data_IF_082823969041
#
_entry.id   IF_082823969041
#
_cell.length_a   1.000
_cell.length_b   1.000
_cell.length_c   1.000
_cell.angle_alpha   90.00
_cell.angle_beta   90.00
_cell.angle_gamma   90.00
#
_symmetry.space_group_name_H-M   'P 1'
#
loop_
_entity.id
_entity.type
_entity.pdbx_description
1 polymer ?
#
# COMPACT_ATOMS: atom_id res chain seq x y z
N UNK A 1 6.29 18.57 50.44
CA UNK A 1 6.94 17.30 50.17
C UNK A 1 6.26 16.39 49.56
N UNK A 2 4.86 16.06 49.22
CA UNK A 2 4.32 15.25 48.30
C UNK A 2 4.51 15.77 47.30
N UNK A 3 4.20 16.64 46.21
CA UNK A 3 3.89 17.38 45.42
C UNK A 3 5.54 17.26 44.71
N UNK A 4 6.68 17.36 45.12
CA UNK A 4 8.13 16.97 44.36
C UNK A 4 8.01 15.61 44.40
N UNK A 5 7.18 14.61 45.49
CA UNK A 5 7.75 13.35 44.94
C UNK A 5 6.72 12.85 43.79
N UNK A 6 5.42 13.44 43.68
CA UNK A 6 4.51 13.23 42.55
C UNK A 6 5.34 13.39 41.08
N UNK A 7 6.01 14.46 40.96
CA UNK A 7 6.62 15.27 40.10
C UNK A 7 8.02 14.20 39.54
N UNK A 8 9.01 13.86 40.91
CA UNK A 8 9.47 12.84 40.57
C UNK A 8 9.52 11.08 39.71
N UNK A 9 7.88 11.22 40.47
CA UNK A 9 7.41 9.54 40.08
C UNK A 9 6.72 10.46 38.70
N UNK A 10 6.12 11.03 38.17
CA UNK A 10 6.11 11.33 36.44
C UNK A 10 7.11 11.30 35.57
N UNK A 11 7.95 12.33 36.26
CA UNK A 11 9.17 12.21 35.12
C UNK A 11 10.05 10.77 35.34
N UNK A 12 10.18 10.27 36.14
CA UNK A 12 10.55 8.76 35.66
C UNK A 12 10.31 7.93 35.49
N UNK A 13 8.51 7.63 34.91
CA UNK A 13 7.53 6.81 34.72
C UNK A 13 7.50 7.42 33.24
N UNK A 14 7.69 9.02 32.96
CA UNK A 14 7.25 9.28 31.63
C UNK A 14 9.16 8.82 30.78
N UNK A 15 10.03 9.19 31.45
CA UNK A 15 11.58 8.27 31.21
C UNK A 15 11.64 6.84 30.58
N UNK A 16 10.97 6.14 31.62
CA UNK A 16 11.18 4.88 31.72
C UNK A 16 10.20 4.30 30.00
N UNK A 17 8.83 4.65 29.95
CA UNK A 17 8.07 4.58 28.84
C UNK A 17 9.14 5.26 27.62
N UNK A 18 9.21 6.20 27.36
CA UNK A 18 10.13 6.65 26.41
C UNK A 18 11.68 5.88 25.91
N UNK A 19 11.98 5.62 26.58
CA UNK A 19 13.12 4.31 27.03
C UNK A 19 12.84 2.82 26.27
N UNK A 20 11.57 2.86 27.15
CA UNK A 20 11.08 1.38 26.55
C UNK A 20 10.47 1.06 25.07
N UNK A 21 9.95 2.49 24.31
CA UNK A 21 9.43 2.63 23.55
C UNK A 21 10.93 2.75 22.50
N UNK A 22 11.37 3.82 22.76
CA UNK A 22 12.80 3.39 21.69
C UNK A 22 13.27 1.91 21.69
N UNK A 23 13.48 1.74 23.13
CA UNK A 23 14.20 0.37 22.59
C UNK A 23 13.48 -1.02 22.03
N UNK A 24 12.01 -1.35 22.25
CA UNK A 24 11.10 -1.96 21.30
C UNK A 24 11.42 -1.55 19.71
N UNK A 25 11.48 -0.15 19.69
CA UNK A 25 11.21 0.42 18.04
C UNK A 25 12.83 -0.14 17.70
N UNK A 26 13.86 0.20 18.54
CA UNK A 26 15.07 -0.22 17.48
C UNK A 26 15.24 -1.69 17.88
N UNK A 27 14.76 -2.81 18.50
CA UNK A 27 14.63 -4.29 18.18
C UNK A 27 14.09 -4.69 17.40
N UNK A 28 12.58 -3.70 16.77
CA UNK A 28 11.94 -3.80 15.33
C UNK A 28 12.85 -3.57 14.33
N UNK A 29 13.46 -2.46 14.32
CA UNK A 29 14.18 -2.33 13.26
C UNK A 29 15.33 -3.25 12.75
N UNK A 30 15.14 -4.14 11.46
CA UNK A 30 16.13 -5.02 10.91
C UNK A 30 15.92 -6.47 11.07
N UNK A 31 14.62 -6.45 11.77
CA UNK A 31 14.04 -7.76 12.16
C UNK A 31 13.54 -8.07 10.78
N UNK A 32 13.31 -9.28 10.08
CA UNK A 32 12.43 -9.31 9.27
C UNK A 32 10.87 -9.64 9.89
N UNK A 33 10.44 -8.91 10.11
CA UNK A 33 8.80 -8.88 10.08
C UNK A 33 8.16 -9.59 8.95
N UNK A 34 7.79 -10.22 8.53
CA UNK A 34 7.25 -11.10 7.77
C UNK A 34 6.66 -9.70 6.58
N UNK A 35 7.68 -9.29 5.74
CA UNK A 35 7.09 -8.62 4.99
C UNK A 35 5.97 -8.99 4.29
N UNK A 36 5.03 -8.32 3.78
CA UNK A 36 3.29 -8.97 3.05
C UNK A 36 4.27 -8.60 1.48
N UNK A 37 5.19 -9.70 1.22
CA UNK A 37 6.11 -9.72 -0.47
C UNK A 37 5.05 -10.34 -1.02
N UNK A 38 3.64 -10.74 -0.90
CA UNK A 38 2.72 -11.24 -1.46
C UNK A 38 1.97 -9.41 -2.12
N UNK A 39 2.62 -8.22 -1.83
CA UNK A 39 1.57 -6.71 -2.26
C UNK A 39 2.89 -6.58 -2.96
N UNK A 40 3.83 -6.55 -2.82
CA UNK A 40 5.34 -6.30 -4.03
C UNK A 40 4.96 -7.59 -5.23
N UNK A 41 4.63 -8.67 -4.83
CA UNK A 41 4.41 -9.77 -6.10
C UNK A 41 3.21 -9.34 -6.81
N UNK A 42 2.30 -9.10 -5.91
CA UNK A 42 0.96 -8.71 -7.22
C UNK A 42 0.80 -7.14 -7.76
N UNK A 43 2.31 -6.36 -7.21
CA UNK A 43 2.37 -5.17 -8.06
C UNK A 43 2.80 -5.50 -9.10
N UNK A 44 4.21 -6.12 -8.95
CA UNK A 44 5.23 -6.66 -9.90
C UNK A 44 4.67 -7.26 -11.41
N UNK A 45 3.33 -8.08 -10.76
CA UNK A 45 2.68 -8.65 -11.83
C UNK A 45 2.04 -8.01 -12.79
N UNK A 46 1.14 -7.20 -11.97
CA UNK A 46 0.49 -6.27 -12.58
C UNK A 46 1.00 -5.00 -13.24
N UNK A 47 2.03 -4.51 -13.13
CA UNK A 47 2.64 -3.79 -13.75
C UNK A 47 3.70 -4.37 -14.89
N UNK A 48 3.85 -5.95 -14.83
CA UNK A 48 4.41 -6.76 -16.00
C UNK A 48 3.11 -6.66 -17.07
N UNK A 49 1.64 -6.99 -16.59
CA UNK A 49 0.76 -6.88 -17.75
C UNK A 49 0.39 -6.11 -18.19
N UNK A 50 -0.10 -4.45 -17.54
CA UNK A 50 0.25 -3.45 -17.93
C UNK A 50 1.63 -3.21 -18.76
N UNK A 51 2.40 -3.35 -19.00
CA UNK A 51 3.16 -2.98 -20.00
C UNK A 51 3.12 -3.94 -21.10
N UNK A 52 2.63 -5.65 -21.10
CA UNK A 52 2.58 -6.08 -22.28
C UNK A 52 1.27 -6.07 -23.07
N UNK A 53 0.01 -5.34 -22.50
CA UNK A 53 -1.08 -4.47 -23.08
C UNK A 53 -0.37 -3.09 -23.57
N UNK A 54 -0.61 -2.79 -25.11
CA UNK A 54 -0.02 -1.65 -25.39
C UNK A 54 -1.03 -0.10 -26.06
N UNK A 55 -2.24 -0.97 -25.96
CA UNK A 55 -3.52 0.31 -26.35
C UNK A 55 -4.41 -0.30 -25.91
N UNK A 56 -5.67 0.74 -25.94
CA UNK A 56 -6.98 0.86 -25.91
C UNK A 56 -7.21 -0.04 -24.92
N UNK A 57 -6.54 0.72 -23.48
CA UNK A 57 -7.05 0.09 -21.93
C UNK A 57 -7.56 0.35 -21.41
N UNK A 58 -8.57 0.24 -20.55
CA UNK A 58 -8.81 0.80 -19.49
C UNK A 58 -7.96 0.08 -18.00
N UNK A 59 -7.72 1.43 -17.12
CA UNK A 59 -6.92 1.21 -15.72
C UNK A 59 -7.95 1.19 -14.67
N UNK A 60 -8.11 0.10 -13.90
CA UNK A 60 -9.08 0.21 -12.67
C UNK A 60 -8.31 0.67 -11.45
N UNK A 61 -8.05 1.67 -10.83
CA UNK A 61 -7.76 1.99 -9.31
C UNK A 61 -8.54 1.84 -8.71
N UNK A 62 -8.25 0.78 -7.30
CA UNK A 62 -9.45 0.64 -6.28
C UNK A 62 -8.40 -0.11 -5.17
N UNK A 63 -8.63 0.21 -4.22
CA UNK A 63 -8.72 -0.77 -2.74
C UNK A 63 -8.82 -2.36 -3.03
N UNK A 64 -9.06 -3.29 -1.69
CA UNK A 64 -9.20 -4.55 -1.93
C UNK A 64 -10.62 -5.25 -2.38
N UNK A 65 -11.56 -4.03 -2.39
CA UNK A 65 -12.85 -4.53 -3.25
C UNK A 65 -12.11 -4.48 -5.06
N UNK A 66 -11.65 -3.86 -5.49
CA UNK A 66 -11.45 -4.09 -6.65
C UNK A 66 -10.29 -4.75 -7.07
N UNK A 67 -9.13 -5.46 -6.18
CA UNK A 67 -8.18 -6.00 -6.11
C UNK A 67 -8.71 -7.38 -6.27
N UNK A 68 -10.13 -7.96 -6.04
CA UNK A 68 -10.92 -9.52 -5.38
C UNK A 68 -11.79 -9.33 -6.21
N UNK A 69 -12.46 -8.41 -6.63
CA UNK A 69 -13.57 -8.40 -6.95
C UNK A 69 -14.06 -7.81 -8.50
N UNK A 70 -12.74 -7.47 -9.54
CA UNK A 70 -12.90 -7.31 -10.65
C UNK A 70 -11.83 -8.52 -11.51
N UNK A 71 -12.62 -9.30 -12.19
CA UNK A 71 -12.46 -9.72 -13.75
C UNK A 71 -12.25 -9.35 -14.99
N UNK A 72 -10.96 -8.79 -14.78
CA UNK A 72 -10.17 -8.23 -16.49
C UNK A 72 -10.54 -9.31 -17.19
N UNK A 73 -10.31 -10.24 -17.69
CA UNK A 73 -10.70 -11.07 -18.78
C UNK A 73 -12.37 -10.70 -19.13
N UNK A 74 -13.46 -11.13 -18.58
CA UNK A 74 -15.15 -10.64 -18.63
C UNK A 74 -14.96 -8.84 -19.02
N UNK A 75 -14.49 -8.40 -18.52
CA UNK A 75 -14.25 -6.63 -18.48
C UNK A 75 -14.22 -6.68 -19.80
N UNK A 76 -12.58 -7.20 -20.29
CA UNK A 76 -12.34 -6.64 -21.66
C UNK A 76 -13.21 -7.40 -22.71
N UNK A 77 -13.78 -8.79 -22.80
CA UNK A 77 -14.58 -9.27 -23.41
C UNK A 77 -15.94 -8.46 -23.83
N UNK A 78 -16.28 -7.60 -22.65
CA UNK A 78 -17.43 -6.86 -22.61
C UNK A 78 -17.66 -5.48 -23.41
N UNK A 79 -15.91 -5.25 -23.12
CA UNK A 79 -15.80 -3.73 -23.71
C UNK A 79 -15.22 -3.77 -24.65
N UNK A 80 -14.62 -4.54 -25.20
CA UNK A 80 -13.45 -4.71 -26.45
C UNK A 80 -12.10 -3.92 -25.60
N UNK A 81 -12.10 -3.78 -24.61
CA UNK A 81 -10.54 -2.63 -24.35
C UNK A 81 -9.91 -3.39 -23.49
N UNK A 82 -8.41 -3.54 -23.40
CA UNK A 82 -7.77 -4.06 -22.48
C UNK A 82 -7.95 -3.98 -20.84
N UNK A 83 -8.67 -4.64 -20.08
CA UNK A 83 -9.09 -3.94 -18.83
C UNK A 83 -7.36 -4.60 -17.77
N UNK A 84 -6.96 -3.61 -17.02
CA UNK A 84 -5.57 -3.87 -16.49
C UNK A 84 -5.97 -3.39 -15.13
N UNK A 85 -6.26 -4.12 -14.15
CA UNK A 85 -6.50 -4.51 -12.71
C UNK A 85 -5.31 -3.99 -11.81
N UNK A 86 -4.88 -2.61 -11.76
CA UNK A 86 -3.91 -2.28 -10.70
C UNK A 86 -4.53 -1.91 -9.21
N UNK A 87 -5.67 -2.38 -8.84
CA UNK A 87 -6.10 -1.93 -7.66
C UNK A 87 -5.41 -2.39 -6.61
N UNK A 88 -5.04 -2.42 -5.01
CA UNK A 88 -4.06 -2.79 -4.46
C UNK A 88 -4.58 -2.80 -3.09
N UNK A 89 -3.94 -3.63 -1.96
CA UNK A 89 -4.10 -3.28 -0.57
C UNK A 89 -4.51 -2.02 -0.10
N UNK A 90 -6.25 -1.99 0.16
CA UNK A 90 -6.37 -0.78 0.69
C UNK A 90 -5.92 0.96 1.77
N UNK A 91 -5.18 -0.10 2.47
CA UNK A 91 -4.35 0.28 3.35
C UNK A 91 -3.22 1.58 2.46
N UNK A 92 -3.21 1.81 1.52
CA UNK A 92 -1.51 1.80 0.95
C UNK A 92 -2.48 3.53 0.81
N UNK A 93 -1.48 4.46 0.95
CA UNK A 93 -1.51 5.73 0.84
C UNK A 93 -2.07 6.13 -0.94
N UNK A 94 -3.35 7.38 -1.02
CA UNK A 94 -3.36 8.10 -2.30
C UNK A 94 -2.47 8.25 -3.14
N UNK A 95 -1.59 8.44 -2.32
CA UNK A 95 0.16 9.29 -2.96
C UNK A 95 0.59 7.82 -3.80
N UNK A 96 0.76 6.57 -2.98
CA UNK A 96 1.34 5.70 -3.72
C UNK A 96 0.38 4.97 -5.16
N UNK A 97 -0.83 4.79 -4.79
CA UNK A 97 -1.98 4.31 -6.09
C UNK A 97 -1.69 6.11 -7.30
N UNK A 98 -1.23 7.38 -6.91
CA UNK A 98 -0.94 8.12 -8.03
C UNK A 98 0.56 7.28 -8.55
N UNK A 99 1.02 7.39 -7.52
CA UNK A 99 2.53 6.97 -8.24
C UNK A 99 2.75 5.38 -9.22
N UNK A 100 1.70 4.83 -8.88
CA UNK A 100 1.62 3.37 -9.40
C UNK A 100 0.79 3.92 -10.40
N UNK A 101 -0.13 4.76 -11.21
CA UNK A 101 -0.68 5.24 -12.04
C UNK A 101 0.13 5.57 -12.94
N UNK A 102 0.69 6.82 -12.35
CA UNK A 102 1.83 7.76 -13.24
C UNK A 102 3.13 6.94 -14.27
N UNK A 103 3.37 6.02 -13.14
CA UNK A 103 4.00 4.64 -13.75
C UNK A 103 3.78 4.09 -15.08
N UNK A 104 2.27 3.65 -15.17
CA UNK A 104 1.76 3.04 -15.69
C UNK A 104 0.61 3.03 -17.22
N UNK A 105 0.20 4.60 -16.93
CA UNK A 105 -0.67 5.19 -17.60
C UNK A 105 0.13 5.53 -18.96
N UNK A 106 -0.71 5.25 -19.90
CA UNK A 106 -0.74 6.10 -21.44
C UNK A 106 -1.24 6.53 -21.92
N UNK A 107 -1.07 7.33 -22.91
CA UNK A 107 -2.31 8.01 -23.65
C UNK A 107 -3.09 7.71 -24.34
N UNK A 108 -4.11 7.92 -24.37
CA UNK A 108 -6.07 7.19 -24.72
C UNK A 108 -6.16 5.82 -23.45
N UNK A 109 -5.55 6.27 -22.66
CA UNK A 109 -6.43 5.03 -21.62
C UNK A 109 -7.17 5.81 -20.89
N UNK A 110 -8.43 5.07 -20.20
CA UNK A 110 -9.65 5.45 -19.23
C UNK A 110 -9.03 5.26 -17.79
N UNK A 111 -9.19 5.79 -17.05
CA UNK A 111 -8.68 5.26 -15.70
C UNK A 111 -10.20 5.13 -15.09
N UNK A 112 -10.79 4.61 -14.01
CA UNK A 112 -11.78 4.07 -13.47
C UNK A 112 -11.14 3.37 -12.13
#
# INVERSE_FOLDING_TARGET
MKIKLLIVIFITSAVLVIAGYYGIFKYQMGRSVTAEWWVVNVQDKKEQISNDKKSNRIIFLAGSNGLFGLNSHVISNITGKNAINLAMHASLDISYYRMLLEKNIKDGDIVI
#
